data_IF_798659142182
#
_entry.id   IF_798659142182
#
_cell.length_a   1.000
_cell.length_b   1.000
_cell.length_c   1.000
_cell.angle_alpha   90.00
_cell.angle_beta   90.00
_cell.angle_gamma   90.00
#
_symmetry.space_group_name_H-M   'P 1'
#
loop_
_entity.id
_entity.type
_entity.pdbx_description
1 polymer ?
#
# COMPACT_ATOMS: atom_id res chain seq x y z
N UNK A 1 14.85 -15.35 11.33
CA UNK A 1 14.50 -14.79 9.99
C UNK A 1 15.20 -13.45 10.09
N UNK A 2 15.98 -13.15 8.85
CA UNK A 2 17.29 -11.83 8.93
C UNK A 2 16.48 -10.66 8.56
N UNK A 3 17.06 -9.38 8.73
CA UNK A 3 16.53 -8.87 8.04
C UNK A 3 16.58 -8.55 6.51
N UNK A 4 17.48 -8.89 5.79
CA UNK A 4 17.51 -9.22 4.43
C UNK A 4 16.57 -9.99 4.24
N UNK A 5 16.04 -11.16 4.57
CA UNK A 5 15.14 -12.23 4.15
C UNK A 5 13.59 -11.67 4.35
N UNK A 6 13.46 -10.81 5.71
CA UNK A 6 12.43 -9.91 5.26
C UNK A 6 12.08 -9.03 4.72
N UNK A 7 13.49 -8.35 3.84
CA UNK A 7 13.01 -6.96 2.84
C UNK A 7 12.82 -7.75 1.87
N UNK A 8 13.91 -8.98 1.38
CA UNK A 8 13.48 -9.36 0.39
C UNK A 8 12.39 -10.07 0.07
N UNK A 9 11.54 -10.57 0.74
CA UNK A 9 10.38 -11.18 0.64
C UNK A 9 9.49 -10.39 0.76
N UNK A 10 9.19 -9.24 1.31
CA UNK A 10 7.64 -8.22 1.22
C UNK A 10 8.49 -6.82 0.96
N UNK A 11 9.39 -6.45 0.26
CA UNK A 11 9.77 -5.06 -0.18
C UNK A 11 8.35 -4.93 -1.59
N UNK A 12 8.22 -5.81 -2.61
CA UNK A 12 7.60 -5.61 -3.32
C UNK A 12 5.94 -5.29 -2.99
N UNK A 13 5.58 -6.12 -2.24
CA UNK A 13 4.55 -6.01 -1.73
C UNK A 13 4.09 -4.44 -0.71
N UNK A 14 5.03 -4.55 0.07
CA UNK A 14 5.15 -3.03 0.66
C UNK A 14 5.25 -1.84 -0.07
N UNK A 15 5.91 -1.54 -0.89
CA UNK A 15 6.34 -1.00 -1.87
C UNK A 15 4.98 -0.56 -2.58
N UNK A 16 4.29 -1.02 -3.39
CA UNK A 16 3.27 -1.45 -4.10
C UNK A 16 2.19 -0.71 -3.23
N UNK A 17 2.07 -0.77 -2.42
CA UNK A 17 1.19 -0.87 -1.27
C UNK A 17 1.33 0.44 -0.80
N UNK A 18 2.48 0.87 -0.40
CA UNK A 18 2.84 2.62 -0.28
C UNK A 18 2.64 3.06 -1.53
N UNK A 19 2.78 2.89 -2.78
CA UNK A 19 2.37 3.72 -3.99
C UNK A 19 0.81 3.74 -4.30
N UNK A 20 0.45 3.16 -3.74
CA UNK A 20 -0.94 3.01 -3.74
C UNK A 20 -1.64 3.90 -2.30
N UNK A 21 -0.99 4.07 -1.62
CA UNK A 21 -1.29 5.46 -0.40
C UNK A 21 -1.12 6.68 -1.08
N UNK A 22 0.30 6.58 -1.22
CA UNK A 22 1.01 8.11 -1.60
C UNK A 22 0.58 8.55 -2.94
N UNK A 23 0.55 7.93 -3.85
CA UNK A 23 0.67 8.21 -5.42
C UNK A 23 1.76 8.61 -5.94
N UNK A 24 2.83 8.91 -5.12
CA UNK A 24 4.34 9.38 -4.75
C UNK A 24 5.15 8.56 -4.90
N UNK A 25 6.51 8.18 -5.91
CA UNK A 25 7.51 6.68 -6.13
C UNK A 25 8.46 7.39 -4.47
N UNK A 26 8.82 8.98 -4.85
CA UNK A 26 9.65 8.84 -3.46
C UNK A 26 8.87 8.93 -2.02
N UNK A 27 7.76 9.31 -2.20
CA UNK A 27 6.92 9.58 -0.59
C UNK A 27 7.00 7.77 -0.46
N UNK A 28 6.60 7.09 -1.37
CA UNK A 28 6.49 5.26 -1.11
C UNK A 28 7.74 4.69 -0.54
N UNK A 29 9.13 5.08 -1.50
CA UNK A 29 10.20 4.75 -0.88
C UNK A 29 10.19 5.25 0.44
N UNK A 30 10.15 6.26 0.70
CA UNK A 30 10.53 7.06 2.64
C UNK A 30 9.71 6.19 3.28
N UNK A 31 8.27 5.61 2.96
CA UNK A 31 7.17 4.99 3.45
C UNK A 31 7.25 3.46 3.60
N UNK A 32 8.47 2.99 2.73
CA UNK A 32 8.35 1.71 3.00
C UNK A 32 9.54 1.02 3.41
N UNK A 33 10.99 2.10 3.56
CA UNK A 33 12.04 1.97 4.16
C UNK A 33 12.24 2.46 5.54
N UNK A 34 10.88 3.11 5.90
CA UNK A 34 10.53 3.51 7.60
C UNK A 34 9.81 2.11 8.00
N UNK A 35 9.11 1.54 7.57
CA UNK A 35 8.32 0.28 7.34
C UNK A 35 9.09 -0.95 8.14
N UNK A 36 10.22 -1.21 6.76
CA UNK A 36 11.41 -2.03 7.46
C UNK A 36 11.60 -1.85 8.72
N UNK A 37 11.99 -0.48 8.78
CA UNK A 37 13.25 -0.62 10.15
C UNK A 37 12.24 -0.60 11.34
N UNK A 38 10.84 -0.12 11.38
CA UNK A 38 10.05 -0.06 12.28
C UNK A 38 9.72 -1.48 12.64
N UNK A 39 9.27 -2.52 11.84
CA UNK A 39 8.91 -3.50 11.58
C UNK A 39 10.59 -4.33 12.15
N UNK A 40 11.48 -4.23 11.59
CA UNK A 40 12.77 -5.21 12.51
C UNK A 40 13.14 -4.31 13.62
N UNK A 41 12.93 -3.55 14.08
CA UNK A 41 12.67 -2.87 15.75
C UNK A 41 11.71 -3.72 16.50
N UNK A 42 10.91 -4.55 16.00
CA UNK A 42 9.53 -5.18 16.98
C UNK A 42 9.53 -6.50 16.49
N UNK A 43 10.47 -6.65 15.86
CA UNK A 43 10.48 -8.15 15.61
C UNK A 43 10.41 -9.15 16.19
N UNK A 44 10.58 -9.27 17.32
CA UNK A 44 10.04 -10.46 18.21
C UNK A 44 9.10 -10.32 18.88
N UNK A 45 7.51 -9.33 18.11
CA UNK A 45 6.37 -9.64 18.97
C UNK A 45 5.64 -10.20 17.68
N UNK A 46 6.40 -10.64 15.94
CA UNK A 46 5.92 -11.01 15.37
C UNK A 46 5.51 -12.46 15.41
N UNK A 47 4.08 -12.76 15.20
CA UNK A 47 3.38 -13.67 14.43
C UNK A 47 3.14 -14.08 12.76
N UNK A 48 4.41 -14.82 12.19
CA UNK A 48 4.31 -15.26 11.36
C UNK A 48 2.63 -15.16 10.09
N UNK A 49 1.85 -15.44 10.84
CA UNK A 49 0.58 -15.54 10.23
C UNK A 49 -0.10 -14.28 9.53
N UNK A 50 0.30 -13.18 10.69
CA UNK A 50 -0.02 -11.59 9.94
C UNK A 50 1.17 -11.08 9.58
N UNK A 51 1.89 -10.96 9.94
CA UNK A 51 3.22 -10.54 9.23
C UNK A 51 2.94 -9.58 7.84
N UNK A 52 2.85 -10.05 7.09
CA UNK A 52 2.33 -9.24 5.99
C UNK A 52 1.08 -7.92 6.47
N UNK A 53 -0.12 -8.12 6.89
CA UNK A 53 -0.72 -7.46 7.54
C UNK A 53 -0.30 -6.44 8.54
N UNK A 54 0.75 -6.83 9.23
CA UNK A 54 1.60 -6.07 10.41
C UNK A 54 2.06 -4.92 9.54
N UNK A 55 2.80 -5.08 8.23
CA UNK A 55 3.61 -4.38 7.74
C UNK A 55 2.50 -3.28 6.63
N UNK A 56 1.87 -3.73 6.18
CA UNK A 56 0.71 -2.91 5.57
C UNK A 56 -0.12 -2.07 6.61
N UNK A 57 -0.21 -2.49 8.04
CA UNK A 57 -0.32 -1.73 8.80
C UNK A 57 0.34 -0.44 9.48
N UNK A 58 1.62 -1.02 9.46
CA UNK A 58 2.79 -0.45 9.51
C UNK A 58 2.57 1.24 8.75
N UNK A 59 2.99 0.52 7.61
CA UNK A 59 3.02 1.64 6.24
C UNK A 59 2.04 2.58 6.24
N UNK A 60 1.13 2.28 6.13
CA UNK A 60 -0.29 3.48 6.51
C UNK A 60 -0.34 3.80 7.63
N UNK A 61 0.16 3.48 8.62
CA UNK A 61 0.26 4.15 10.04
C UNK A 61 1.50 5.80 9.68
N UNK A 62 2.50 5.28 9.26
CA UNK A 62 3.39 6.20 8.65
C UNK A 62 2.84 7.28 8.08
N UNK A 63 2.07 6.61 7.04
CA UNK A 63 1.10 7.62 5.88
C UNK A 63 0.66 8.40 6.34
N UNK A 64 -0.39 8.29 7.15
CA UNK A 64 -0.96 8.75 8.24
C UNK A 64 -0.36 9.76 9.15
N UNK A 65 0.98 9.38 9.54
CA UNK A 65 1.59 10.21 10.64
C UNK A 65 2.71 11.93 9.19
N UNK A 66 3.22 11.04 8.28
CA UNK A 66 3.65 12.21 7.23
C UNK A 66 2.37 13.25 6.47
N UNK A 67 1.25 12.32 6.33
CA UNK A 67 0.46 13.80 5.80
C UNK A 67 -0.13 14.56 7.11
N UNK A 68 -0.10 14.53 8.44
CA UNK A 68 -0.57 15.46 9.36
C UNK A 68 0.65 16.24 9.50
N UNK A 69 1.92 15.95 9.67
CA UNK A 69 3.35 16.42 9.65
C UNK A 69 3.38 17.95 8.38
N UNK A 70 3.18 17.29 6.85
CA UNK A 70 3.08 18.03 5.82
C UNK A 70 1.71 19.35 6.29
N UNK A 71 0.54 18.88 6.78
CA UNK A 71 -0.61 19.69 6.91
C UNK A 71 -0.13 20.61 8.01
N UNK A 72 0.80 20.66 9.04
CA UNK A 72 1.23 21.34 10.03
C UNK A 72 2.84 22.26 9.49
N UNK A 73 3.80 21.49 8.93
CA UNK A 73 4.97 22.72 8.12
C UNK A 73 4.69 22.07 6.67
N UNK A 74 4.97 23.38 5.83
CA UNK A 74 5.07 23.41 4.89
C UNK A 74 5.94 23.63 3.92
N UNK A 75 7.23 23.50 4.97
CA UNK A 75 8.54 23.80 4.65
C UNK A 75 9.40 22.61 5.66
N UNK A 76 9.60 21.87 4.70
CA UNK A 76 10.84 21.03 5.54
C UNK A 76 11.66 21.07 4.20
N UNK A 77 12.72 20.87 4.05
CA UNK A 77 13.59 21.16 3.30
C UNK A 77 14.06 19.16 3.20
N UNK A 78 13.42 18.80 1.84
CA UNK A 78 14.06 17.57 1.78
C UNK A 78 15.31 16.76 1.83
N UNK A 79 15.82 16.58 3.21
CA UNK A 79 16.69 15.53 3.31
C UNK A 79 16.54 14.21 3.12
N UNK A 80 17.63 14.10 1.99
CA UNK A 80 17.65 12.99 1.48
C UNK A 80 17.97 11.87 2.02
N UNK A 81 17.66 11.16 2.62
CA UNK A 81 17.80 9.69 3.51
C UNK A 81 18.09 8.90 2.53
N UNK A 82 19.85 8.92 2.36
CA UNK A 82 21.05 7.88 1.68
C UNK A 82 20.29 6.34 2.14
N UNK A 83 19.40 5.69 1.76
CA UNK A 83 19.07 4.27 1.50
C UNK A 83 18.20 3.79 0.81
N UNK A 84 18.65 3.81 -0.40
CA UNK A 84 17.67 3.58 -1.73
C UNK A 84 17.87 2.05 -1.83
N UNK A 85 16.20 1.65 -1.39
CA UNK A 85 15.97 0.24 -2.31
C UNK A 85 16.64 0.11 -3.65
N UNK A 86 16.57 -1.34 -3.75
CA UNK A 86 17.02 -1.87 -4.91
C UNK A 86 16.15 -0.83 -5.97
N UNK A 87 17.10 -0.53 -7.02
CA UNK A 87 16.54 0.76 -8.17
C UNK A 87 16.15 -0.42 -9.14
N UNK A 88 16.27 -1.51 -9.15
CA UNK A 88 15.69 -2.13 -10.28
C UNK A 88 14.63 -2.95 -9.96
N UNK A 89 14.66 -3.38 -8.25
CA UNK A 89 12.74 -3.96 -7.75
C UNK A 89 12.10 -3.07 -7.75
N UNK A 90 12.70 -1.51 -7.64
CA UNK A 90 11.37 -0.51 -7.43
C UNK A 90 11.13 0.29 -9.12
N UNK A 91 12.00 -0.03 -9.83
CA UNK A 91 11.44 0.32 -11.43
C UNK A 91 10.35 -1.23 -11.73
N UNK A 92 10.98 -2.07 -11.43
CA UNK A 92 9.77 -3.38 -11.90
C UNK A 92 8.55 -2.92 -11.74
N UNK A 93 8.45 -2.90 -10.04
CA UNK A 93 7.07 -2.56 -9.33
C UNK A 93 6.34 -0.96 -9.71
N UNK A 94 6.97 -0.41 -10.36
CA UNK A 94 6.42 0.98 -11.28
C UNK A 94 5.89 0.59 -12.44
N UNK A 95 6.87 -0.16 -13.27
CA UNK A 95 6.32 -0.69 -14.39
C UNK A 95 4.82 -1.34 -14.20
N UNK A 96 4.91 -2.14 -13.40
CA UNK A 96 3.22 -2.70 -13.17
C UNK A 96 2.59 -2.42 -12.94
N UNK A 97 2.78 -0.98 -11.50
CA UNK A 97 1.35 -0.23 -11.03
C UNK A 97 1.04 0.67 -11.67
N UNK A 98 2.28 0.93 -13.01
CA UNK A 98 1.15 2.30 -14.15
C UNK A 98 0.11 1.66 -14.85
N UNK A 99 0.36 0.39 -15.30
CA UNK A 99 -1.03 -0.54 -16.21
C UNK A 99 -2.12 -0.69 -15.14
N UNK A 100 -2.08 -1.30 -13.94
CA UNK A 100 -3.16 -1.24 -13.25
C UNK A 100 -3.94 -0.07 -12.62
N UNK A 101 -2.98 1.36 -12.35
CA UNK A 101 -3.24 2.22 -11.33
C UNK A 101 -4.08 3.07 -12.47
N UNK A 102 -3.51 2.82 -13.67
CA UNK A 102 -5.04 3.59 -14.74
C UNK A 102 -5.85 3.18 -14.99
N UNK A 103 -6.24 1.90 -14.64
CA UNK A 103 -7.57 1.62 -14.60
C UNK A 103 -8.33 1.88 -13.11
N UNK A 104 -7.60 2.17 -12.46
CA UNK A 104 -8.08 1.97 -10.96
C UNK A 104 -8.01 3.38 -10.22
N UNK A 105 -7.48 4.18 -10.92
CA UNK A 105 -7.43 5.72 -10.69
C UNK A 105 -8.80 6.42 -10.52
N UNK A 106 -9.97 6.25 -11.14
CA UNK A 106 -11.04 6.66 -10.85
C UNK A 106 -11.87 6.00 -9.63
N UNK A 107 -11.38 4.59 -9.01
CA UNK A 107 -12.11 4.82 -7.69
C UNK A 107 -11.67 5.32 -6.26
N UNK A 108 -11.86 5.19 -5.95
CA UNK A 108 -12.12 6.59 -4.15
C UNK A 108 -10.73 5.58 -3.50
N UNK A 109 -10.16 6.04 -3.11
CA UNK A 109 -8.55 5.45 -2.30
C UNK A 109 -9.02 4.67 -1.43
N UNK A 110 -10.01 4.84 -0.45
CA UNK A 110 -10.31 3.73 0.37
C UNK A 110 -10.78 2.24 -0.09
N UNK A 111 -11.90 2.64 -0.95
CA UNK A 111 -12.50 1.36 -1.99
C UNK A 111 -11.12 0.93 -2.49
N UNK A 112 -10.42 1.69 -3.44
CA UNK A 112 -9.42 0.74 -4.18
C UNK A 112 -8.53 0.18 -3.21
N UNK A 113 -8.05 0.51 -2.12
CA UNK A 113 -6.77 0.01 -1.31
C UNK A 113 -7.70 -1.18 -0.27
N UNK A 114 -8.96 -1.17 0.17
CA UNK A 114 -9.62 -2.22 -0.06
C UNK A 114 -9.71 -3.34 -1.10
N UNK A 115 -9.88 -3.34 -2.28
CA UNK A 115 -10.08 -4.18 -3.13
C UNK A 115 -8.70 -4.92 -3.44
N UNK A 116 -7.49 -3.79 -3.74
CA UNK A 116 -6.03 -4.58 -3.82
C UNK A 116 -5.81 -5.26 -2.60
N UNK A 117 -6.04 -4.93 -1.52
CA UNK A 117 -5.44 -6.09 -0.39
C UNK A 117 -6.13 -7.45 -0.80
N UNK A 118 -7.44 -6.70 -0.87
CA UNK A 118 -8.44 -8.24 -0.80
C UNK A 118 -7.87 -9.23 -2.35
N UNK A 119 -7.75 -8.61 -3.68
CA UNK A 119 -7.30 -8.92 -4.89
C UNK A 119 -6.01 -9.50 -5.26
N UNK A 120 -5.00 -8.63 -4.89
CA UNK A 120 -3.66 -8.98 -4.69
C UNK A 120 -3.45 -10.15 -3.81
N UNK A 121 -3.32 -9.14 -2.63
CA UNK A 121 -2.85 -9.86 -1.92
C UNK A 121 -3.60 -10.92 -0.56
N UNK A 122 -4.95 -11.69 -1.14
CA UNK A 122 -5.78 -12.45 -0.52
C UNK A 122 -6.13 -12.25 0.50
N UNK A 123 -5.83 -10.73 1.37
CA UNK A 123 -6.23 -10.87 2.73
C UNK A 123 -7.95 -11.17 3.17
N UNK A 124 -7.99 -11.54 4.45
CA UNK A 124 -9.01 -11.84 4.49
C UNK A 124 -9.95 -10.65 5.11
N UNK A 125 -11.32 -9.91 5.27
CA UNK A 125 -11.84 -9.10 5.80
C UNK A 125 -11.57 -8.32 6.94
N UNK A 126 -11.27 -9.13 8.03
CA UNK A 126 -10.82 -8.89 9.51
C UNK A 126 -9.31 -8.53 9.35
N UNK A 127 -8.51 -8.79 8.48
CA UNK A 127 -7.24 -8.49 8.65
C UNK A 127 -7.36 -7.15 7.41
N UNK A 128 -8.30 -7.08 6.41
CA UNK A 128 -8.18 -5.74 5.80
C UNK A 128 -8.93 -4.42 6.40
N UNK A 129 -10.01 -4.94 7.59
CA UNK A 129 -10.59 -4.03 8.24
C UNK A 129 -9.54 -3.14 9.50
N UNK A 130 -8.69 -4.15 9.69
CA UNK A 130 -7.38 -4.07 10.87
C UNK A 130 -6.19 -2.59 10.25
N UNK A 131 -6.00 -3.11 9.02
CA UNK A 131 -5.11 -2.30 8.22
C UNK A 131 -5.58 -1.18 7.74
N UNK A 132 -6.58 -1.06 7.41
CA UNK A 132 -7.95 0.26 7.05
C UNK A 132 -8.43 1.53 8.14
N UNK A 133 -8.42 0.22 9.38
CA UNK A 133 -8.55 0.94 11.11
C UNK A 133 -10.17 1.17 10.42
N UNK A 134 -11.02 0.43 10.10
CA UNK A 134 -12.21 0.36 9.49
C UNK A 134 -13.19 -1.24 10.23
N UNK A 135 -14.43 -1.10 10.55
CA UNK A 135 -14.90 -2.49 10.73
C UNK A 135 -15.11 -3.52 9.52
N UNK A 136 -14.98 -4.48 9.62
CA UNK A 136 -15.21 -5.79 8.86
C UNK A 136 -16.81 -5.23 7.70
N UNK A 137 -17.54 -5.24 8.17
CA UNK A 137 -18.67 -4.71 7.08
C UNK A 137 -18.38 -3.28 6.45
N UNK A 138 -17.71 -2.17 6.46
CA UNK A 138 -16.92 -1.24 5.50
C UNK A 138 -15.94 -1.56 4.86
N UNK A 139 -15.82 -2.83 5.14
CA UNK A 139 -14.53 -3.37 4.58
C UNK A 139 -14.96 -4.24 3.39
N UNK A 140 -15.63 -4.77 3.87
CA UNK A 140 -16.60 -5.75 2.51
C UNK A 140 -17.43 -5.01 1.89
N UNK A 141 -18.22 -3.32 2.80
CA UNK A 141 -18.59 -2.75 0.98
C UNK A 141 -18.15 -1.87 0.54
N UNK A 142 -16.70 -1.35 0.91
CA UNK A 142 -15.48 -0.99 0.05
C UNK A 142 -15.25 -1.78 -1.15
N UNK A 143 -15.06 -3.28 -0.97
CA UNK A 143 -14.25 -3.92 -2.09
C UNK A 143 -15.72 -4.21 -2.98
N UNK A 144 -16.93 -4.70 -2.48
CA UNK A 144 -17.80 -4.13 -3.34
C UNK A 144 -18.15 -3.33 -4.43
N UNK A 145 -18.13 -1.66 -3.59
CA UNK A 145 -17.96 -0.80 -4.32
C UNK A 145 -16.94 -0.65 -5.91
N UNK A 146 -15.90 -0.85 -5.11
CA UNK A 146 -14.69 -1.13 -6.14
C UNK A 146 -14.69 -2.05 -7.36
N UNK A 147 -15.44 -3.16 -6.93
CA UNK A 147 -15.63 -4.22 -7.66
C UNK A 147 -16.53 -3.56 -8.93
N UNK A 148 -17.75 -3.03 -8.35
CA UNK A 148 -18.96 -2.39 -9.41
C UNK A 148 -18.61 -1.65 -9.96
N UNK A 149 -17.45 -0.43 -9.67
CA UNK A 149 -16.66 0.77 -10.46
C UNK A 149 -15.74 -0.17 -11.55
N UNK A 150 -15.12 -1.33 -11.41
CA UNK A 150 -14.49 -1.70 -12.11
C UNK A 150 -15.35 -2.49 -13.16
N UNK A 151 -16.28 -2.75 -13.12
CA UNK A 151 -17.32 -3.31 -13.94
C UNK A 151 -17.99 -2.74 -14.82
N UNK A 152 -18.64 -1.35 -14.57
CA UNK A 152 -19.22 -0.49 -15.50
C UNK A 152 -17.98 0.04 -16.25
N UNK A 153 -16.93 0.34 -15.60
CA UNK A 153 -15.58 0.65 -16.80
C UNK A 153 -15.31 -0.32 -18.01
N UNK A 154 -15.30 -1.71 -17.44
CA UNK A 154 -14.93 -2.72 -18.29
C UNK A 154 -16.50 -2.24 -19.35
N UNK A 155 -17.60 -2.69 -19.32
CA UNK A 155 -18.68 -2.74 -20.00
C UNK A 155 -18.93 -1.16 -20.79
N UNK A 156 -18.72 -0.39 -20.56
CA UNK A 156 -18.79 0.79 -21.51
C UNK A 156 -16.95 0.75 -22.36
N UNK A 157 -16.40 0.26 -21.96
CA UNK A 157 -14.91 -0.49 -23.36
C UNK A 157 -15.58 -1.59 -24.03
N UNK A 158 -16.41 -2.34 -23.72
CA UNK A 158 -17.02 -3.04 -24.99
C UNK A 158 -18.15 -2.92 -25.83
N UNK A 159 -18.58 -2.22 -25.08
CA UNK A 159 -19.87 -1.48 -25.97
C UNK A 159 -19.96 -0.20 -26.97
N UNK A 160 -18.63 0.04 -27.34
CA UNK A 160 -18.05 0.60 -28.32
C UNK A 160 -17.30 0.37 -29.39
N UNK A 161 -18.63 -0.41 -30.48
CA UNK A 161 -17.99 -1.05 -31.78
C UNK A 161 -19.29 -0.34 -32.54
#
# INVERSE_FOLDING_TARGET
MTFEQLYNTYFTDVYRFAVWLTHDSTEAEDVTSETFIRAWAKRDRFRTETLKGYLFATARNIFIKHRHRSNRNEQLPEEMADGSPDPHRAAAARMDLDRVTRELSRIPSPDRLALVLRTEHLLPYEEIARILDISVGAARVKVYRARRRLLATSSEKNGGN
#
